data_IF_433100884435
#
_entry.id   IF_433100884435
#
_cell.length_a   1.000
_cell.length_b   1.000
_cell.length_c   1.000
_cell.angle_alpha   90.00
_cell.angle_beta   90.00
_cell.angle_gamma   90.00
#
_symmetry.space_group_name_H-M   'P 1'
#
loop_
_entity.id
_entity.type
_entity.pdbx_description
1 polymer ?
#
# COMPACT_ATOMS: atom_id res chain seq x y z
N UNK A 1 -22.09 -21.15 -0.03
CA UNK A 1 -21.38 -21.05 1.62
C UNK A 1 -21.69 -19.55 1.56
N UNK A 2 -22.33 -18.80 2.75
CA UNK A 2 -22.64 -17.31 2.95
C UNK A 2 -21.60 -16.92 3.45
N UNK A 3 -20.85 -15.62 2.21
CA UNK A 3 -19.71 -14.92 2.74
C UNK A 3 -20.15 -13.47 3.27
N UNK A 4 -19.97 -13.95 4.45
CA UNK A 4 -20.44 -12.37 5.59
C UNK A 4 -19.48 -11.49 4.96
N UNK A 5 -20.23 -10.92 4.24
CA UNK A 5 -19.29 -9.13 3.20
C UNK A 5 -18.63 -8.69 4.22
N UNK A 6 -19.06 -8.30 5.34
CA UNK A 6 -18.38 -7.15 6.33
C UNK A 6 -17.22 -7.96 7.20
N UNK A 7 -17.26 -9.41 7.37
CA UNK A 7 -16.28 -9.89 8.10
C UNK A 7 -15.16 -10.33 7.33
N UNK A 8 -14.97 -10.53 5.45
CA UNK A 8 -14.16 -10.32 4.96
C UNK A 8 -13.70 -9.01 4.21
N UNK A 9 -13.98 -7.77 4.54
CA UNK A 9 -13.90 -6.74 4.79
C UNK A 9 -13.18 -6.08 5.87
N UNK A 10 -13.49 -6.64 7.21
CA UNK A 10 -12.70 -6.13 8.14
C UNK A 10 -11.41 -7.40 8.76
N UNK A 11 -11.56 -8.54 7.99
CA UNK A 11 -9.97 -9.26 7.77
C UNK A 11 -9.35 -8.64 7.08
N UNK A 12 -9.69 -8.02 5.73
CA UNK A 12 -8.75 -7.84 5.01
C UNK A 12 -8.16 -6.25 5.21
N UNK A 13 -9.18 -5.22 5.79
CA UNK A 13 -8.86 -3.89 6.92
C UNK A 13 -7.32 -4.09 7.86
N UNK A 14 -7.85 -5.27 8.59
CA UNK A 14 -6.66 -5.63 9.85
C UNK A 14 -5.59 -6.22 9.01
N UNK A 15 -5.49 -6.76 7.81
CA UNK A 15 -4.20 -7.28 7.12
C UNK A 15 -3.91 -5.84 6.71
N UNK A 16 -4.25 -4.86 5.99
CA UNK A 16 -3.80 -3.68 5.19
C UNK A 16 -3.09 -3.09 6.39
N UNK A 17 -3.54 -3.15 8.13
CA UNK A 17 -3.36 -2.57 8.80
C UNK A 17 -1.96 -3.04 9.39
N UNK A 18 -1.53 -4.20 9.63
CA UNK A 18 -0.57 -5.41 9.93
C UNK A 18 0.70 -5.01 8.93
N UNK A 19 0.27 -5.26 8.05
CA UNK A 19 0.96 -4.72 6.32
C UNK A 19 2.02 -3.47 6.62
N UNK A 20 0.84 -2.91 6.67
CA UNK A 20 1.37 -1.19 7.00
C UNK A 20 1.96 -0.83 8.70
N UNK A 21 1.91 -1.52 9.15
CA UNK A 21 2.51 -1.33 10.29
C UNK A 21 3.97 -2.17 10.23
N UNK A 22 3.93 -3.02 9.54
CA UNK A 22 5.52 -3.54 9.30
C UNK A 22 6.35 -2.98 8.06
N UNK A 23 5.75 -2.07 7.33
CA UNK A 23 6.51 -1.12 6.24
C UNK A 23 6.72 -0.24 7.06
N UNK A 24 5.87 -0.06 8.18
CA UNK A 24 6.26 1.71 8.64
C UNK A 24 7.66 1.23 9.92
N UNK A 25 7.68 -0.26 10.72
CA UNK A 25 8.89 -0.35 11.51
C UNK A 25 9.60 -0.32 10.60
N UNK A 26 9.91 -0.78 9.62
CA UNK A 26 10.76 -1.30 8.48
C UNK A 26 11.68 -0.05 8.23
N UNK A 27 10.66 0.98 7.78
CA UNK A 27 11.26 2.34 7.17
C UNK A 27 11.98 2.99 8.29
N UNK A 28 11.35 2.70 9.49
CA UNK A 28 11.97 3.15 10.62
C UNK A 28 13.24 2.79 11.32
N UNK A 29 13.87 1.32 10.95
CA UNK A 29 14.96 1.26 10.85
C UNK A 29 15.55 1.34 10.19
N UNK A 30 15.29 1.54 8.85
CA UNK A 30 16.39 1.48 7.13
C UNK A 30 16.57 3.05 7.46
N UNK A 31 16.11 4.38 8.16
CA UNK A 31 16.41 5.81 8.43
C UNK A 31 17.11 6.05 9.45
N UNK A 32 17.11 5.17 10.65
CA UNK A 32 17.52 4.93 11.66
C UNK A 32 19.21 4.62 11.72
N UNK A 33 19.53 3.75 10.17
CA UNK A 33 20.82 3.88 9.73
C UNK A 33 21.50 4.77 9.04
N UNK A 34 20.48 5.73 8.93
CA UNK A 34 21.50 6.90 7.97
C UNK A 34 22.21 6.94 7.21
N UNK A 35 22.60 8.00 6.42
CA UNK A 35 23.40 7.82 5.38
C UNK A 35 22.70 7.79 4.32
N UNK A 36 23.61 7.63 2.90
CA UNK A 36 23.43 7.78 1.16
C UNK A 36 22.00 6.87 1.58
N UNK A 37 21.99 5.37 2.07
CA UNK A 37 21.02 4.56 1.72
C UNK A 37 19.69 4.54 2.41
N UNK A 38 19.49 5.47 4.01
CA UNK A 38 18.56 6.40 4.44
C UNK A 38 17.81 7.41 3.38
N UNK A 39 18.60 8.02 2.89
CA UNK A 39 18.15 9.36 1.78
C UNK A 39 17.46 8.67 0.44
N UNK A 40 18.05 7.77 0.32
CA UNK A 40 17.56 6.65 -1.35
C UNK A 40 16.52 6.57 -0.42
N UNK A 41 16.03 5.78 0.36
CA UNK A 41 14.88 5.18 0.69
C UNK A 41 13.93 6.50 1.04
N UNK A 42 14.00 7.56 1.74
CA UNK A 42 13.14 8.55 1.74
C UNK A 42 12.66 9.02 0.48
N UNK A 43 13.38 9.72 -0.43
CA UNK A 43 13.12 10.06 -2.02
C UNK A 43 12.14 8.63 -2.27
N UNK A 44 12.11 7.31 -2.44
CA UNK A 44 11.49 6.07 -2.99
C UNK A 44 10.26 6.34 -2.29
N UNK A 45 10.23 6.35 -0.73
CA UNK A 45 8.86 6.76 -0.21
C UNK A 45 7.97 8.11 -0.77
N UNK A 46 8.41 8.60 -0.94
CA UNK A 46 7.74 10.10 -2.06
C UNK A 46 7.44 9.50 -3.50
N UNK A 47 8.09 9.25 -4.25
CA UNK A 47 8.00 8.56 -5.30
C UNK A 47 6.58 7.24 -5.49
N UNK A 48 6.72 6.46 -4.46
CA UNK A 48 5.73 5.77 -4.03
C UNK A 48 4.20 6.38 -4.13
N UNK A 49 4.36 7.67 -3.02
CA UNK A 49 3.17 8.01 -3.29
C UNK A 49 2.41 8.52 -4.00
N UNK A 50 3.40 9.14 -4.57
CA UNK A 50 2.72 9.90 -6.25
C UNK A 50 2.08 9.07 -6.96
N UNK A 51 3.03 7.68 -6.92
CA UNK A 51 2.81 6.77 -7.83
C UNK A 51 1.14 5.86 -7.48
N UNK A 52 0.85 6.03 -6.49
CA UNK A 52 -0.03 5.37 -5.30
C UNK A 52 -1.33 6.43 -5.83
N UNK A 53 -0.90 7.97 -5.84
CA UNK A 53 -2.32 8.71 -5.81
C UNK A 53 -2.60 9.13 -7.40
N UNK A 54 -1.30 8.65 -8.19
CA UNK A 54 -1.64 8.91 -9.59
C UNK A 54 -2.14 7.61 -10.51
N UNK A 55 -2.24 6.42 -9.86
CA UNK A 55 -2.78 4.85 -10.00
C UNK A 55 -4.33 5.56 -9.32
N UNK A 56 -4.56 5.63 -7.94
CA UNK A 56 -5.84 5.55 -7.37
C UNK A 56 -6.65 7.17 -8.12
N UNK A 57 -6.49 7.80 -8.82
CA UNK A 57 -6.83 8.75 -9.87
C UNK A 57 -7.28 8.60 -10.89
N UNK A 58 -6.16 7.22 -11.56
CA UNK A 58 -7.17 6.81 -12.90
C UNK A 58 -7.76 5.86 -12.89
N UNK A 59 -7.81 4.90 -11.27
CA UNK A 59 -8.46 4.12 -10.89
C UNK A 59 -10.33 5.10 -10.66
N UNK A 60 -9.81 5.80 -10.38
CA UNK A 60 -11.36 6.72 -10.01
C UNK A 60 -11.88 6.97 -11.11
N UNK A 61 -10.86 7.98 -11.97
CA UNK A 61 -11.51 8.90 -13.00
C UNK A 61 -12.67 7.13 -13.90
N UNK A 62 -11.57 6.01 -14.27
CA UNK A 62 -11.75 5.14 -15.18
C UNK A 62 -13.31 4.40 -14.87
N UNK A 63 -13.31 4.46 -13.35
CA UNK A 63 -14.68 3.86 -12.68
C UNK A 63 -16.11 4.48 -12.77
N UNK A 64 -15.78 6.15 -12.57
CA UNK A 64 -16.29 7.24 -12.51
C UNK A 64 -17.19 7.09 -14.30
N UNK A 65 -16.12 6.98 -15.20
CA UNK A 65 -16.16 6.89 -16.91
C UNK A 65 -17.54 5.90 -17.47
N UNK A 66 -17.27 4.57 -16.29
CA UNK A 66 -17.74 3.34 -16.96
C UNK A 66 -19.30 3.39 -16.06
N UNK A 67 -19.65 4.29 -15.27
CA UNK A 67 -20.36 4.38 -13.73
C UNK A 67 -20.63 3.42 -12.87
N UNK A 68 -19.53 2.86 -12.95
CA UNK A 68 -19.05 2.00 -11.65
C UNK A 68 -18.15 2.87 -10.71
N UNK A 69 -18.44 3.96 -10.13
CA UNK A 69 -18.31 4.93 -9.15
C UNK A 69 -18.33 4.31 -7.79
N UNK A 70 -19.57 3.64 -7.01
CA UNK A 70 -19.72 2.58 -6.14
C UNK A 70 -18.39 1.19 -5.93
N UNK A 71 -18.18 0.79 -7.37
CA UNK A 71 -16.91 0.09 -6.49
C UNK A 71 -15.81 0.34 -7.21
N UNK A 72 -15.78 2.15 -7.27
CA UNK A 72 -14.18 2.65 -7.27
C UNK A 72 -13.41 2.71 -5.92
N UNK A 73 -13.66 2.52 -4.94
CA UNK A 73 -13.52 2.59 -3.23
C UNK A 73 -13.06 1.01 -2.82
N UNK A 74 -13.69 0.23 -3.22
CA UNK A 74 -13.25 -1.11 -3.34
C UNK A 74 -11.91 -1.44 -4.07
N UNK A 75 -11.92 -0.69 -5.50
CA UNK A 75 -10.39 -1.12 -6.27
C UNK A 75 -9.49 -0.28 -6.17
N UNK A 76 -9.44 1.42 -5.07
CA UNK A 76 -8.62 1.55 -4.51
C UNK A 76 -8.39 0.93 -3.73
N UNK A 77 -9.05 0.52 -2.70
CA UNK A 77 -8.38 -0.24 -1.08
C UNK A 77 -7.81 -1.12 -1.77
N UNK A 78 -7.78 -2.46 -2.70
CA UNK A 78 -7.17 -3.43 -3.84
C UNK A 78 -5.90 -2.67 -4.17
N UNK A 79 -5.72 -1.81 -4.74
CA UNK A 79 -4.40 -0.59 -5.31
C UNK A 79 -3.93 -0.72 -4.24
N UNK A 80 -4.54 -0.32 -2.75
CA UNK A 80 -3.15 -0.36 -1.59
C UNK A 80 -2.91 -1.35 -1.37
N UNK A 81 -3.59 -2.32 -0.97
CA UNK A 81 -3.63 -3.45 -0.30
C UNK A 81 -2.31 -4.05 -1.09
N UNK A 82 -2.15 -3.99 -2.31
CA UNK A 82 -0.83 -4.58 -3.14
C UNK A 82 0.06 -3.73 -3.23
N UNK A 83 0.29 -2.82 -3.03
CA UNK A 83 1.25 -1.57 -2.46
C UNK A 83 2.26 -1.39 -1.57
N UNK A 84 1.20 -1.58 -1.01
CA UNK A 84 1.82 -2.07 0.97
C UNK A 84 2.35 -3.23 0.92
N UNK A 85 1.48 -4.70 0.56
CA UNK A 85 2.56 -5.83 0.11
C UNK A 85 3.72 -5.98 -0.30
N UNK A 86 3.99 -4.88 -1.71
CA UNK A 86 5.25 -5.34 -2.62
C UNK A 86 6.51 -4.20 -1.57
N UNK A 87 6.19 -3.33 -1.20
CA UNK A 87 6.78 -2.65 -0.03
C UNK A 87 7.21 -3.12 0.68
N UNK A 88 6.53 -3.82 1.38
CA UNK A 88 6.72 -5.00 3.06
C UNK A 88 8.06 -5.91 2.56
N UNK A 89 7.25 -6.78 0.82
CA UNK A 89 8.26 -7.78 0.56
C UNK A 89 9.89 -7.24 0.07
N UNK A 90 9.47 -5.98 -0.81
CA UNK A 90 11.22 -4.83 -0.86
C UNK A 90 11.80 -4.55 0.33
N UNK A 91 11.34 -4.37 1.31
CA UNK A 91 11.90 -3.77 2.41
C UNK A 91 12.43 -5.25 3.61
N UNK A 92 11.42 -6.12 3.45
CA UNK A 92 12.36 -7.22 4.12
C UNK A 92 13.49 -8.28 3.46
N UNK A 93 13.08 -7.69 2.00
CA UNK A 93 14.48 -8.29 1.21
C UNK A 93 15.90 -7.96 1.38
N UNK A 94 15.82 -6.07 1.79
CA UNK A 94 16.82 -5.53 1.98
C UNK A 94 17.04 -5.75 3.08
N UNK A 95 16.36 -6.32 4.48
CA UNK A 95 17.12 -6.59 5.35
C UNK A 95 18.15 -8.02 5.82
N UNK A 96 17.78 -8.81 4.60
CA UNK A 96 18.37 -10.17 4.82
C UNK A 96 20.13 -9.38 3.90
N UNK A 97 20.97 -8.66 5.02
CA UNK A 97 22.46 -8.64 4.72
C UNK A 97 22.56 -8.58 6.39
#
# INVERSE_FOLDING_TARGET
>A
MSTWPWLSLALSGTRLAVDSQQVIALRLAKLAEGGRKAEREASLMVSEKMKALADSQRLIASAAASGQGARAARKVLGLYQKRVSANKKRLSKRKKV
#
